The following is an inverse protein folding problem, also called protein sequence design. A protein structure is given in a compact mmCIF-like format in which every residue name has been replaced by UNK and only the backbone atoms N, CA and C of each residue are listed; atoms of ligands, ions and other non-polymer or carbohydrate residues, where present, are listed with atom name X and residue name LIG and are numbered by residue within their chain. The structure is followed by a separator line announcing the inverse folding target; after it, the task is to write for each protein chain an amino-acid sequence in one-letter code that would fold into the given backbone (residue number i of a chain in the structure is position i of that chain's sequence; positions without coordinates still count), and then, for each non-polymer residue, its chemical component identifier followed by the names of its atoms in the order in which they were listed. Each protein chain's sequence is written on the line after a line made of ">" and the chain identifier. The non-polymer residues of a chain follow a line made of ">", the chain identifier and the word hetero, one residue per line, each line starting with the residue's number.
data_IF_212704418030
#
_entry.id   IF_212704418030
#
_cell.length_a   1.000
_cell.length_b   1.000
_cell.length_c   1.000
_cell.angle_alpha   90.00
_cell.angle_beta   90.00
_cell.angle_gamma   90.00
#
_symmetry.space_group_name_H-M   'P 1'
#
loop_
_entity.id
_entity.type
_entity.pdbx_description
1 polymer ?
#
# COMPACT_ATOMS: atom_id res chain seq x y z
N UNK A 1 -15.94 11.22 -8.29
CA UNK A 1 -15.20 11.78 -9.82
C UNK A 1 -15.31 10.99 -10.25
N UNK A 2 -15.45 10.42 -11.52
CA UNK A 2 -14.59 8.35 -12.02
C UNK A 2 -14.52 9.24 -13.89
N UNK A 3 -12.75 8.72 -13.83
CA UNK A 3 -12.79 9.04 -15.03
C UNK A 3 -11.90 7.46 -15.76
N UNK A 4 -11.85 6.08 -15.44
CA UNK A 4 -11.67 5.00 -15.25
C UNK A 4 -12.22 4.58 -16.79
N UNK A 5 -11.04 3.87 -17.18
CA UNK A 5 -11.62 2.87 -18.50
C UNK A 5 -11.26 3.66 -19.98
N UNK A 6 -10.36 4.75 -19.78
CA UNK A 6 -9.80 5.53 -20.82
C UNK A 6 -8.36 5.53 -21.30
N UNK A 7 -8.37 6.29 -22.16
CA UNK A 7 -7.14 6.31 -22.70
C UNK A 7 -6.01 7.69 -22.11
N UNK A 8 -6.14 8.03 -21.25
CA UNK A 8 -5.82 9.36 -20.15
C UNK A 8 -3.71 9.16 -19.67
N UNK A 9 -3.49 9.88 -20.56
CA UNK A 9 -1.89 9.91 -20.03
C UNK A 9 -1.09 10.09 -19.28
N UNK A 10 -2.12 11.55 -18.72
CA UNK A 10 -1.43 12.55 -17.81
C UNK A 10 -2.65 13.41 -17.24
N UNK A 11 -2.43 13.45 -16.33
CA UNK A 11 -3.72 14.83 -14.88
C UNK A 11 -3.20 16.27 -15.40
N UNK A 12 -2.68 17.02 -16.06
CA UNK A 12 -2.16 18.63 -16.12
C UNK A 12 -3.51 18.99 -16.36
N UNK A 13 -4.26 18.45 -17.25
CA UNK A 13 -5.66 19.07 -17.02
C UNK A 13 -6.77 19.23 -16.08
N UNK A 14 -6.42 18.79 -14.63
CA UNK A 14 -7.21 18.93 -13.31
C UNK A 14 -6.87 20.36 -12.76
N UNK A 15 -5.15 21.11 -13.35
CA UNK A 15 -4.83 21.76 -12.57
C UNK A 15 -5.68 23.18 -12.30
N UNK A 16 -6.27 23.26 -12.92
CA UNK A 16 -7.37 24.43 -12.74
C UNK A 16 -8.80 24.66 -12.45
N UNK A 17 -8.86 23.11 -11.93
CA UNK A 17 -9.87 22.55 -11.31
C UNK A 17 -10.46 22.19 -9.67
N UNK A 18 -11.34 22.79 -9.29
CA UNK A 18 -11.55 22.86 -7.74
C UNK A 18 -11.94 22.13 -7.24
N UNK A 19 -11.02 21.38 -6.37
CA UNK A 19 -11.65 20.14 -5.80
C UNK A 19 -11.82 19.95 -4.56
N UNK A 20 -12.29 21.24 -4.14
CA UNK A 20 -12.41 21.34 -2.04
C UNK A 20 -13.54 20.48 -2.10
N UNK A 21 -14.45 20.33 -2.20
CA UNK A 21 -15.47 19.37 -1.99
C UNK A 21 -14.93 17.55 -2.83
N UNK A 22 -14.07 17.27 -3.36
CA UNK A 22 -14.26 15.84 -3.83
C UNK A 22 -13.43 14.83 -3.12
N UNK A 23 -14.83 14.53 -2.49
CA UNK A 23 -14.17 13.21 -1.54
C UNK A 23 -13.50 11.64 -2.10
N UNK A 24 -14.25 11.42 -3.87
CA UNK A 24 -13.55 10.29 -4.24
C UNK A 24 -13.04 10.27 -5.64
N UNK A 25 -11.98 10.30 -6.21
CA UNK A 25 -10.92 10.35 -7.34
C UNK A 25 -10.79 9.10 -7.82
N UNK A 26 -10.83 9.19 -9.11
CA UNK A 26 -11.10 7.66 -9.87
C UNK A 26 -10.41 7.90 -11.51
N UNK A 27 -9.18 7.25 -11.10
CA UNK A 27 -8.29 7.04 -13.13
C UNK A 27 -7.99 6.09 -13.22
N UNK A 28 -8.74 4.87 -12.50
CA UNK A 28 -7.90 3.44 -13.19
C UNK A 28 -8.36 2.91 -13.89
N UNK A 29 -7.61 1.98 -14.55
CA UNK A 29 -7.48 1.25 -16.52
C UNK A 29 -7.74 2.76 -17.44
N UNK A 30 -6.35 2.94 -17.08
CA UNK A 30 -5.67 3.97 -18.06
C UNK A 30 -4.36 4.39 -18.43
N UNK A 31 -3.67 4.74 -18.87
CA UNK A 31 -1.93 4.90 -19.51
C UNK A 31 -1.30 6.11 -19.01
N UNK A 32 -2.00 6.51 -17.47
CA UNK A 32 -1.15 7.33 -16.79
C UNK A 32 0.38 7.02 -16.74
N UNK A 33 0.91 7.53 -16.61
CA UNK A 33 2.92 7.81 -16.51
C UNK A 33 3.06 9.02 -15.25
N UNK A 34 2.50 10.23 -15.79
CA UNK A 34 3.16 10.97 -15.06
C UNK A 34 1.78 11.98 -13.97
N UNK A 35 2.16 12.06 -12.31
CA UNK A 35 1.15 12.63 -11.50
C UNK A 35 1.11 13.62 -10.61
N UNK A 36 2.37 14.39 -11.41
CA UNK A 36 2.94 15.58 -10.84
C UNK A 36 1.88 16.50 -10.22
N UNK A 37 1.01 16.60 -11.37
CA UNK A 37 -0.48 17.63 -11.03
C UNK A 37 -1.01 17.51 -9.89
N UNK A 38 -0.79 16.09 -8.81
CA UNK A 38 -1.81 15.91 -7.73
C UNK A 38 -0.86 16.74 -6.37
N UNK A 39 0.36 17.07 -6.53
CA UNK A 39 1.51 17.45 -5.54
C UNK A 39 0.76 18.91 -5.74
N UNK A 40 -0.06 19.33 -6.11
CA UNK A 40 -0.40 21.12 -7.06
C UNK A 40 -1.11 21.07 -6.62
N UNK A 41 -2.30 20.45 -6.19
CA UNK A 41 -3.75 19.88 -6.18
C UNK A 41 -3.98 20.17 -4.58
N UNK A 42 -5.33 21.21 -4.27
CA UNK A 42 -5.98 20.88 -2.96
C UNK A 42 -6.91 19.90 -2.64
N UNK A 43 -6.64 18.60 -2.14
CA UNK A 43 -7.85 17.65 -1.97
C UNK A 43 -8.07 17.71 -0.57
N UNK A 44 -8.89 19.04 0.05
CA UNK A 44 -8.81 18.83 1.79
C UNK A 44 -9.61 17.96 2.31
N UNK A 45 -10.95 17.39 1.11
CA UNK A 45 -11.78 16.65 1.54
C UNK A 45 -11.49 15.33 0.97
N UNK A 46 -10.67 14.82 0.01
CA UNK A 46 -10.32 13.88 -0.29
C UNK A 46 -9.96 12.61 0.15
N UNK A 47 -11.26 11.66 0.37
CA UNK A 47 -10.91 10.05 0.90
C UNK A 47 -10.51 9.17 0.47
N UNK A 48 -10.93 8.79 -0.72
CA UNK A 48 -10.31 7.94 -1.78
C UNK A 48 -9.88 8.45 -3.06
N UNK A 49 -8.52 7.87 -3.35
CA UNK A 49 -7.76 7.98 -4.68
C UNK A 49 -7.36 6.49 -5.41
N UNK A 50 -7.94 6.36 -6.11
CA UNK A 50 -7.94 4.95 -7.22
C UNK A 50 -6.86 5.70 -8.56
N UNK A 51 -6.16 4.81 -8.43
CA UNK A 51 -4.51 5.01 -9.72
C UNK A 51 -4.23 3.70 -9.97
N UNK A 52 -5.36 2.36 -9.76
CA UNK A 52 -4.54 1.29 -10.51
C UNK A 52 -4.30 1.19 -11.42
N UNK A 53 -4.04 -0.36 -12.04
CA UNK A 53 -3.80 -0.57 -13.67
C UNK A 53 -3.61 0.93 -14.57
N UNK A 54 -2.52 1.24 -13.85
CA UNK A 54 -1.58 2.58 -15.36
C UNK A 54 -0.49 1.88 -15.41
N UNK A 55 0.47 3.15 -15.80
CA UNK A 55 1.74 2.88 -15.77
C UNK A 55 2.81 3.87 -14.77
N UNK A 56 2.21 4.09 -13.71
CA UNK A 56 3.24 5.26 -12.49
C UNK A 56 4.19 4.16 -12.38
N UNK A 57 5.51 5.14 -12.21
CA UNK A 57 6.54 4.84 -12.02
C UNK A 57 7.11 5.38 -10.67
N UNK A 58 6.59 6.96 -10.98
CA UNK A 58 6.90 7.89 -9.80
C UNK A 58 5.67 8.28 -8.94
N UNK A 59 5.95 8.26 -8.10
CA UNK A 59 4.96 8.59 -6.80
C UNK A 59 5.27 9.80 -5.59
N UNK A 60 6.53 10.33 -6.20
CA UNK A 60 7.13 11.33 -4.89
C UNK A 60 6.21 12.93 -4.90
N UNK A 61 5.09 13.24 -6.22
CA UNK A 61 3.89 14.02 -5.58
C UNK A 61 3.46 13.75 -4.57
N UNK A 62 3.15 12.11 -4.04
CA UNK A 62 2.09 12.50 -3.26
C UNK A 62 2.92 13.06 -1.89
N UNK A 63 4.12 13.16 -1.47
CA UNK A 63 4.70 13.93 -0.46
C UNK A 63 4.69 15.49 -0.47
N UNK A 64 3.83 16.11 -1.61
CA UNK A 64 3.36 17.17 -1.30
C UNK A 64 2.00 17.50 -1.50
N UNK A 65 0.90 16.28 -1.98
CA UNK A 65 -0.20 16.65 -1.87
C UNK A 65 -0.95 17.05 -0.36
N UNK A 66 -1.99 17.54 -0.88
CA UNK A 66 -2.48 17.77 0.77
C UNK A 66 -4.08 16.25 0.87
N UNK A 67 -3.20 15.42 1.39
CA UNK A 67 -3.88 13.77 1.77
C UNK A 67 -4.29 13.85 3.20
N UNK A 68 -4.22 14.72 3.85
CA UNK A 68 -5.02 14.49 5.53
C UNK A 68 -5.97 13.52 5.35
N UNK A 69 -7.58 13.51 5.08
CA UNK A 69 -8.72 12.80 5.22
C UNK A 69 -8.21 12.00 4.18
N UNK A 70 -7.57 11.16 3.61
CA UNK A 70 -7.15 9.87 2.58
C UNK A 70 -7.19 8.77 3.57
N UNK A 71 -8.24 7.83 3.44
CA UNK A 71 -8.40 6.76 3.81
C UNK A 71 -8.47 5.38 2.82
N UNK A 72 -8.53 5.65 1.60
CA UNK A 72 -7.74 4.86 0.69
C UNK A 72 -7.27 5.66 -0.31
N UNK A 73 -6.00 4.73 -0.67
CA UNK A 73 -4.89 4.89 -1.27
C UNK A 73 -4.65 3.14 -2.14
N UNK A 74 -5.15 3.13 -3.53
CA UNK A 74 -5.20 2.08 -4.38
C UNK A 74 -4.43 2.87 -5.26
N UNK A 75 -3.36 2.13 -5.72
CA UNK A 75 -2.12 1.81 -6.92
C UNK A 75 -1.47 0.41 -7.19
N UNK A 76 -2.62 -0.25 -7.04
CA UNK A 76 -2.02 -1.71 -7.61
C UNK A 76 -2.13 -1.77 -9.31
N UNK A 77 -1.14 -2.81 -9.97
CA UNK A 77 -0.72 -3.02 -10.92
C UNK A 77 -0.63 -1.69 -11.79
N UNK A 78 0.85 -1.09 -11.31
CA UNK A 78 1.43 0.09 -11.66
C UNK A 78 3.40 -0.73 -11.82
N UNK A 79 3.81 0.63 -12.00
CA UNK A 79 5.17 -0.30 -12.35
C UNK A 79 6.31 0.52 -11.21
N UNK A 80 5.53 1.00 -9.87
CA UNK A 80 6.36 1.53 -8.90
C UNK A 80 7.42 0.46 -8.15
N UNK A 81 8.45 1.08 -7.86
CA UNK A 81 9.60 0.17 -7.24
C UNK A 81 10.07 1.25 -5.65
N UNK A 82 10.14 2.68 -5.83
CA UNK A 82 10.19 3.36 -5.33
C UNK A 82 9.00 3.91 -4.15
N UNK A 83 8.89 3.87 -2.52
CA UNK A 83 7.66 4.14 -1.90
C UNK A 83 8.41 5.00 -0.93
N UNK A 84 9.92 5.41 -0.86
CA UNK A 84 10.49 6.54 0.30
C UNK A 84 9.93 7.92 0.40
N UNK A 85 8.64 8.08 -0.44
CA UNK A 85 8.26 9.51 -0.41
C UNK A 85 6.89 9.21 0.53
N UNK A 86 5.89 8.20 0.94
CA UNK A 86 5.43 7.69 1.96
C UNK A 86 5.92 8.06 3.59
N UNK A 87 7.16 8.14 3.63
CA UNK A 87 7.46 8.87 4.65
C UNK A 87 7.09 10.07 5.16
N UNK A 88 7.30 10.98 4.44
CA UNK A 88 6.73 12.10 3.82
C UNK A 88 5.50 12.84 3.64
N UNK A 89 4.61 11.46 3.25
CA UNK A 89 3.40 11.86 3.27
C UNK A 89 2.53 12.29 3.61
N UNK A 90 1.40 13.14 3.62
CA UNK A 90 0.65 13.17 4.92
C UNK A 90 -0.81 12.68 4.62
N UNK A 91 -0.42 11.66 4.83
CA UNK A 91 -1.53 10.30 4.78
C UNK A 91 -2.26 9.43 6.14
N UNK A 92 -2.23 10.30 6.98
CA UNK A 92 -2.32 10.25 8.39
C UNK A 92 -3.85 9.46 8.95
N UNK A 93 -4.57 9.50 7.89
CA UNK A 93 -6.29 8.97 7.86
C UNK A 93 -6.15 7.73 7.13
N UNK A 94 -4.99 7.59 6.51
CA UNK A 94 -5.15 6.11 6.11
C UNK A 94 -5.15 4.74 6.61
N UNK A 95 -6.37 4.24 6.04
CA UNK A 95 -6.72 2.86 6.23
C UNK A 95 -6.47 1.67 5.46
N UNK A 96 -6.67 2.21 4.07
CA UNK A 96 -6.02 1.21 3.25
C UNK A 96 -4.99 1.35 2.44
N UNK A 97 -4.00 0.65 2.21
CA UNK A 97 -3.29 0.88 1.26
C UNK A 97 -3.18 -0.51 0.39
N UNK A 98 -3.14 -0.37 -0.96
CA UNK A 98 -2.94 -1.29 -2.06
C UNK A 98 -2.12 -1.32 -3.17
N UNK A 99 -1.01 -1.70 -2.93
CA UNK A 99 0.14 -1.30 -3.75
C UNK A 99 0.95 -3.01 -4.21
N UNK A 100 -0.44 -3.70 -5.01
CA UNK A 100 -0.14 -5.22 -5.55
C UNK A 100 0.37 -5.16 -6.75
N UNK A 101 0.93 -6.32 -7.26
CA UNK A 101 1.24 -5.92 -8.64
C UNK A 101 2.06 -4.69 -9.25
N UNK A 102 3.37 -4.53 -8.34
CA UNK A 102 4.48 -3.46 -9.06
C UNK A 102 5.61 -4.13 -8.73
N UNK A 103 6.74 -3.21 -8.93
CA UNK A 103 7.99 -3.49 -8.88
C UNK A 103 8.96 -3.41 -7.45
N UNK A 104 7.94 -3.51 -5.82
CA UNK A 104 8.56 -3.22 -5.09
C UNK A 104 9.29 -4.24 -4.24
N UNK A 105 10.94 -3.80 -3.92
CA UNK A 105 11.53 -4.64 -3.17
C UNK A 105 11.66 -3.84 -2.13
N UNK A 106 12.15 -2.99 -1.79
CA UNK A 106 12.31 -2.03 -0.45
C UNK A 106 11.44 -1.57 0.37
N UNK A 107 10.42 -2.09 1.26
CA UNK A 107 9.84 -1.64 2.12
C UNK A 107 10.43 -0.80 3.37
N UNK A 108 11.52 -0.60 3.82
CA UNK A 108 12.17 -0.15 4.62
C UNK A 108 11.29 1.16 5.01
N UNK A 109 11.30 2.11 3.78
CA UNK A 109 9.97 3.13 4.43
C UNK A 109 8.60 2.75 5.31
N UNK A 110 8.80 2.02 5.15
CA UNK A 110 7.53 1.77 6.12
C UNK A 110 7.24 1.70 7.90
N UNK A 111 8.73 1.78 8.12
CA UNK A 111 8.74 1.80 9.30
C UNK A 111 8.81 3.19 9.73
N UNK A 112 8.35 4.81 8.94
CA UNK A 112 8.51 5.98 9.38
C UNK A 112 7.05 6.76 8.80
N UNK A 113 6.35 5.90 8.31
CA UNK A 113 5.21 6.14 8.17
C UNK A 113 3.81 6.38 8.98
N UNK A 114 3.18 7.26 8.76
CA UNK A 114 2.24 7.63 10.34
C UNK A 114 0.91 7.49 9.71
N UNK A 115 1.43 6.04 9.79
CA UNK A 115 -0.34 5.68 9.10
C UNK A 115 -0.86 4.54 10.49
N UNK A 116 -0.91 5.38 11.41
CA UNK A 116 -1.45 4.94 12.45
C UNK A 116 -2.83 4.48 12.78
N UNK A 117 -3.98 4.41 11.61
CA UNK A 117 -4.79 4.22 11.13
C UNK A 117 -4.96 2.90 9.83
N UNK A 118 -4.05 2.48 9.59
CA UNK A 118 -4.05 1.83 8.82
C UNK A 118 -4.70 0.09 9.30
N UNK A 119 -5.23 -0.45 8.29
CA UNK A 119 -6.33 -1.76 8.15
C UNK A 119 -5.88 -3.17 7.45
N UNK A 120 -5.57 -2.33 6.39
CA UNK A 120 -5.53 -3.00 4.84
C UNK A 120 -3.89 -2.82 4.48
N UNK A 121 -3.06 -3.78 4.72
CA UNK A 121 -1.51 -3.27 3.76
C UNK A 121 -1.76 -4.47 2.76
N UNK A 122 -1.86 -4.04 1.42
CA UNK A 122 -1.95 -5.34 0.53
C UNK A 122 -0.53 -4.64 -0.27
N UNK A 123 0.72 -6.34 -0.70
CA UNK A 123 1.47 -6.01 -1.16
C UNK A 123 2.16 -7.21 -2.16
N UNK A 124 0.92 -7.99 -2.56
CA UNK A 124 1.11 -9.19 -3.61
C UNK A 124 1.54 -8.98 -4.48
N UNK A 125 2.36 -9.44 -5.23
CA UNK A 125 2.82 -9.81 -6.48
C UNK A 125 3.65 -8.55 -6.31
N UNK A 126 5.32 -8.71 -5.35
CA UNK A 126 6.12 -7.89 -5.79
C UNK A 126 7.57 -8.17 -5.55
N UNK A 127 8.38 -7.85 -5.28
CA UNK A 127 9.66 -8.50 -4.96
C UNK A 127 10.67 -8.73 -3.34
N UNK A 128 9.52 -8.37 -2.86
CA UNK A 128 9.60 -8.22 -1.36
C UNK A 128 10.37 -9.37 -0.58
N UNK A 129 11.58 -9.60 -0.13
CA UNK A 129 12.12 -10.26 0.87
C UNK A 129 11.86 -10.12 2.20
N UNK A 130 12.29 -9.01 2.52
CA UNK A 130 12.48 -8.33 4.08
C UNK A 130 11.74 -7.53 4.53
N UNK A 131 10.45 -8.40 5.24
CA UNK A 131 9.36 -7.92 5.98
C UNK A 131 9.57 -7.47 7.43
N UNK A 132 10.83 -7.16 7.59
CA UNK A 132 11.51 -6.51 9.03
C UNK A 132 10.39 -5.32 9.55
N UNK A 133 10.89 -4.18 8.22
CA UNK A 133 10.28 -2.99 8.35
C UNK A 133 8.70 -2.77 8.67
N UNK A 134 7.75 -3.65 7.97
CA UNK A 134 6.76 -4.16 9.18
C UNK A 134 6.32 -3.94 10.60
N UNK A 135 7.05 -5.27 11.09
CA UNK A 135 7.59 -4.87 12.46
C UNK A 135 7.81 -3.80 13.05
N UNK A 136 8.27 -3.03 12.31
CA UNK A 136 9.28 -1.91 13.03
C UNK A 136 8.20 -0.52 12.40
N UNK A 137 7.03 -0.63 11.51
CA UNK A 137 5.89 0.19 11.61
C UNK A 137 5.23 0.59 12.52
N UNK A 138 4.83 -0.49 13.40
CA UNK A 138 4.13 -0.71 14.69
C UNK A 138 2.63 -0.17 14.12
N UNK A 139 2.18 -1.27 12.71
CA UNK A 139 1.00 -0.87 12.69
C UNK A 139 -0.33 -1.31 13.57
N UNK A 140 -0.87 -0.82 14.60
CA UNK A 140 -1.20 -0.93 16.14
C UNK A 140 -2.91 -1.33 15.15
N UNK A 141 -3.29 -0.68 14.35
CA UNK A 141 -4.76 -0.99 13.73
C UNK A 141 -4.86 -2.60 13.02
N UNK A 142 -3.33 -3.14 12.17
CA UNK A 142 -3.72 -3.62 11.07
C UNK A 142 -4.67 -4.83 11.20
N UNK A 143 -5.33 -5.01 10.16
CA UNK A 143 -6.00 -6.21 10.23
C UNK A 143 -5.61 -7.13 9.27
N UNK A 144 -5.48 -6.78 7.86
CA UNK A 144 -5.50 -7.68 7.21
C UNK A 144 -3.85 -7.36 6.80
N UNK A 145 -2.95 -8.49 6.16
CA UNK A 145 -1.42 -8.02 5.28
C UNK A 145 -1.89 -9.67 4.18
N UNK A 146 -1.47 -8.71 3.24
CA UNK A 146 -1.10 -9.26 2.08
C UNK A 146 -0.03 -9.63 1.75
N UNK A 147 0.65 -10.28 1.52
CA UNK A 147 1.97 -10.62 0.99
C UNK A 147 2.19 -11.39 -0.26
N UNK A 148 1.45 -12.54 -0.46
CA UNK A 148 1.83 -13.30 -1.64
C UNK A 148 2.37 -12.88 -2.60
N UNK A 149 2.64 -14.36 -3.52
CA UNK A 149 4.02 -13.86 -4.75
C UNK A 149 4.50 -12.94 -4.34
N UNK A 150 5.66 -13.11 -3.50
CA UNK A 150 7.06 -12.12 -3.15
C UNK A 150 8.47 -12.95 -3.08
N UNK A 151 9.06 -12.97 -2.47
CA UNK A 151 10.73 -13.85 -2.52
C UNK A 151 11.09 -13.58 -0.96
N UNK A 152 10.33 -13.71 0.06
CA UNK A 152 10.24 -13.97 1.48
C UNK A 152 10.54 -15.16 1.85
N UNK A 153 11.45 -15.19 2.53
CA UNK A 153 12.19 -16.18 3.18
C UNK A 153 12.48 -16.58 4.59
N UNK A 154 12.48 -15.23 5.57
CA UNK A 154 12.40 -15.12 6.94
C UNK A 154 11.17 -14.53 7.25
N UNK A 155 10.35 -15.26 7.95
CA UNK A 155 8.99 -14.97 8.60
C UNK A 155 9.41 -15.41 10.30
N UNK A 156 10.58 -15.05 10.67
CA UNK A 156 10.72 -14.80 12.35
C UNK A 156 10.16 -13.79 13.05
N UNK A 157 9.91 -13.08 12.26
CA UNK A 157 9.34 -11.23 12.99
C UNK A 157 7.88 -11.96 13.46
N UNK A 158 7.01 -12.86 12.70
CA UNK A 158 5.77 -12.87 12.72
C UNK A 158 5.34 -13.62 13.96
N UNK A 159 6.42 -13.97 15.31
CA UNK A 159 6.24 -14.73 16.29
C UNK A 159 6.15 -13.36 17.17
N UNK A 160 5.74 -12.55 16.59
CA UNK A 160 5.80 -10.82 17.91
C UNK A 160 4.38 -10.63 17.83
N UNK A 161 4.06 -10.11 19.23
CA UNK A 161 2.83 -9.46 19.57
C UNK A 161 2.35 -8.05 18.63
N UNK A 162 2.94 -7.93 18.14
CA UNK A 162 2.36 -6.67 17.26
C UNK A 162 1.59 -7.30 16.24
N UNK A 163 1.03 -8.36 16.26
CA UNK A 163 0.61 -8.94 14.88
C UNK A 163 -1.21 -9.41 15.88
N UNK A 164 -0.87 -9.43 16.93
CA UNK A 164 -2.46 -10.43 18.01
C UNK A 164 -3.44 -9.02 17.04
N UNK A 165 -3.45 -8.43 16.65
CA UNK A 165 -5.04 -7.82 15.72
C UNK A 165 -5.31 -8.49 14.19
N UNK A 166 -3.92 -9.33 14.19
CA UNK A 166 -4.10 -9.50 12.57
C UNK A 166 -5.35 -10.53 12.45
N UNK A 167 -6.17 -10.39 11.21
CA UNK A 167 -7.37 -11.22 11.19
C UNK A 167 -6.93 -11.62 9.64
N UNK A 168 -6.42 -11.30 8.80
CA UNK A 168 -5.98 -12.02 7.70
C UNK A 168 -4.68 -12.14 7.27
N UNK A 169 -4.24 -12.74 7.03
CA UNK A 169 -2.22 -12.96 6.61
C UNK A 169 -1.97 -14.08 5.28
N UNK A 170 -1.67 -13.40 4.25
CA UNK A 170 -1.36 -14.61 3.24
C UNK A 170 0.07 -13.87 2.67
N UNK A 171 0.57 -15.63 3.04
CA UNK A 171 2.12 -15.53 2.31
C UNK A 171 2.39 -16.46 1.56
N UNK A 172 1.60 -16.78 0.81
CA UNK A 172 1.51 -17.81 -0.37
C UNK A 172 2.42 -17.73 -1.19
N UNK A 173 2.99 -18.05 -2.21
CA UNK A 173 3.74 -18.09 -3.12
C UNK A 173 4.95 -17.59 -2.67
N UNK A 174 5.38 -17.78 -1.63
CA UNK A 174 7.03 -17.52 -1.22
C UNK A 174 7.44 -18.28 -0.84
N UNK A 175 9.50 -18.13 -0.78
CA UNK A 175 10.29 -19.22 -0.83
C UNK A 175 11.00 -19.61 0.69
N UNK A 176 9.65 -19.76 1.87
CA UNK A 176 9.73 -20.09 2.96
C UNK A 176 9.52 -21.78 2.95
N UNK A 177 10.86 -21.50 4.13
CA UNK A 177 11.01 -23.14 4.53
C UNK A 177 10.30 -23.42 5.85
N UNK A 178 9.04 -24.20 5.42
CA UNK A 178 7.85 -24.56 6.55
C UNK A 178 8.43 -25.51 7.64
N UNK A 179 9.17 -26.23 7.48
CA UNK A 179 10.32 -27.01 8.39
C UNK A 179 10.91 -26.29 9.43
N UNK A 180 11.65 -25.16 8.70
CA UNK A 180 12.17 -24.21 9.71
C UNK A 180 11.52 -23.43 10.32
N UNK A 181 10.48 -22.74 10.00
CA UNK A 181 9.36 -22.14 10.49
C UNK A 181 7.98 -23.05 11.31
N UNK A 182 7.69 -23.94 11.41
CA UNK A 182 6.69 -24.87 11.91
C UNK A 182 6.03 -24.23 13.31
N UNK A 183 6.86 -23.85 14.08
CA UNK A 183 6.21 -23.46 15.33
C UNK A 183 5.68 -22.11 15.19
N UNK A 184 6.32 -21.49 14.27
CA UNK A 184 5.72 -20.05 14.39
C UNK A 184 3.92 -20.80 13.20
N UNK A 185 4.78 -21.35 12.16
CA UNK A 185 3.47 -21.32 11.34
C UNK A 185 2.25 -21.60 12.02
N UNK A 186 2.49 -22.95 12.77
CA UNK A 186 1.34 -23.92 14.00
C UNK A 186 0.90 -22.69 14.50
N UNK A 187 1.36 -21.72 15.41
CA UNK A 187 1.01 -20.69 16.19
C UNK A 187 -0.07 -19.86 15.33
N UNK A 188 0.39 -18.85 13.84
CA UNK A 188 -0.34 -18.36 12.81
C UNK A 188 -1.45 -18.92 12.81
N UNK A 189 -1.45 -20.00 12.49
CA UNK A 189 -2.82 -20.80 11.86
C UNK A 189 -3.48 -20.79 13.49
N UNK A 190 -3.20 -20.53 14.45
CA UNK A 190 -4.26 -20.80 15.51
C UNK A 190 -5.13 -19.88 15.88
N UNK A 191 -4.00 -18.31 15.63
CA UNK A 191 -4.06 -16.93 15.97
C UNK A 191 -5.16 -16.37 14.61
N UNK A 192 -4.66 -16.35 13.80
CA UNK A 192 -5.29 -15.67 12.79
C UNK A 192 -6.40 -16.60 11.86
N UNK A 193 -7.35 -15.71 11.88
CA UNK A 193 -8.86 -16.27 11.32
C UNK A 193 -8.85 -16.89 9.73
N UNK A 194 -7.68 -16.26 8.85
CA UNK A 194 -7.30 -16.45 7.43
C UNK A 194 -6.28 -16.51 7.63
N UNK A 195 -5.23 -17.43 7.26
CA UNK A 195 -3.98 -17.89 7.12
C UNK A 195 -3.73 -19.06 6.41
N UNK A 196 -2.84 -18.06 4.83
CA UNK A 196 -2.45 -18.74 3.60
C UNK A 196 -1.10 -18.84 3.81
N UNK A 197 -0.27 -19.79 3.31
CA UNK A 197 1.33 -20.03 3.16
C UNK A 197 1.94 -21.10 2.01
#
# INVERSE_FOLDING_TARGET
>A
MSFSGNDISNLNGLINANFEELEDLTFNTNIISDISVLGKLNFKNLKQLWLYNNIISDITPLGKANFEKLEVLSMHTNKITDISILEKANLISLTILNLDTNNISDITPLKNCKFKKLKILSLHSNKISDITPIQMANFKCLKVLNLNNNEITDISILNDKMFENLEKLNLSNNNIDEKKYEQIINKLKSDIKIFDI
#
